data_IF_517250708922
#
_entry.id   IF_517250708922
#
_cell.length_a   1.000
_cell.length_b   1.000
_cell.length_c   1.000
_cell.angle_alpha   90.00
_cell.angle_beta   90.00
_cell.angle_gamma   90.00
#
_symmetry.space_group_name_H-M   'P 1'
#
loop_
_entity.id
_entity.type
_entity.pdbx_description
1 polymer ?
#
# COMPACT_ATOMS: atom_id res chain seq x y z
N UNK A 1 -43.26 -17.96 -2.93
CA UNK A 1 -42.79 -17.09 -3.70
C UNK A 1 -42.33 -17.70 -5.60
N UNK A 2 -42.68 -17.23 -6.38
CA UNK A 2 -42.08 -17.57 -7.55
C UNK A 2 -40.90 -17.53 -7.54
N UNK A 3 -40.46 -18.64 -8.79
CA UNK A 3 -38.86 -19.36 -8.78
C UNK A 3 -38.03 -18.05 -9.76
N UNK A 4 -38.06 -17.60 -9.99
CA UNK A 4 -37.41 -16.14 -10.70
C UNK A 4 -37.40 -14.91 -9.35
N UNK A 5 -38.14 -14.84 -8.61
CA UNK A 5 -38.34 -14.14 -7.43
C UNK A 5 -37.23 -14.89 -6.33
N UNK A 6 -36.71 -15.81 -6.22
CA UNK A 6 -36.35 -17.03 -5.43
C UNK A 6 -34.59 -16.62 -6.11
N UNK A 7 -34.30 -17.05 -7.23
CA UNK A 7 -33.16 -16.85 -8.21
C UNK A 7 -32.58 -15.09 -7.83
N UNK A 8 -33.73 -14.22 -8.26
CA UNK A 8 -33.07 -12.97 -7.68
C UNK A 8 -32.39 -11.91 -6.23
N UNK A 9 -33.26 -12.83 -5.44
CA UNK A 9 -32.83 -12.90 -4.50
C UNK A 9 -31.21 -13.69 -4.05
N UNK A 10 -31.16 -14.80 -4.49
CA UNK A 10 -29.96 -15.46 -4.34
C UNK A 10 -28.87 -14.43 -5.19
N UNK A 11 -29.38 -14.11 -5.96
CA UNK A 11 -28.16 -13.50 -6.85
C UNK A 11 -27.53 -12.31 -6.27
N UNK A 12 -28.61 -11.76 -5.16
CA UNK A 12 -28.51 -10.05 -4.35
C UNK A 12 -27.55 -10.47 -3.46
N UNK A 13 -28.09 -11.60 -3.06
CA UNK A 13 -27.12 -12.01 -1.19
C UNK A 13 -25.79 -12.35 -1.99
N UNK A 14 -25.44 -13.11 -2.64
CA UNK A 14 -24.34 -13.91 -2.94
C UNK A 14 -23.69 -12.47 -3.56
N UNK A 15 -24.08 -11.57 -4.04
CA UNK A 15 -23.13 -9.89 -4.07
C UNK A 15 -22.78 -9.48 -2.72
N UNK A 16 -23.82 -9.48 -1.97
CA UNK A 16 -23.59 -9.06 -0.62
C UNK A 16 -22.79 -9.24 0.23
N UNK A 17 -22.86 -10.77 0.12
CA UNK A 17 -21.75 -11.40 0.97
C UNK A 17 -20.40 -11.33 0.36
N UNK A 18 -20.27 -11.10 -0.88
CA UNK A 18 -18.78 -10.81 -1.58
C UNK A 18 -17.97 -9.44 -1.30
N UNK A 19 -19.25 -8.43 -1.63
CA UNK A 19 -18.99 -6.83 -1.03
C UNK A 19 -18.51 -6.68 0.61
N UNK A 20 -19.44 -7.60 1.56
CA UNK A 20 -19.04 -7.42 2.60
C UNK A 20 -17.77 -8.21 2.97
N UNK A 21 -17.32 -8.87 2.15
CA UNK A 21 -15.93 -9.74 2.56
C UNK A 21 -14.62 -8.86 2.14
N UNK A 22 -15.33 -8.60 1.15
CA UNK A 22 -14.38 -7.29 0.13
C UNK A 22 -13.82 -6.07 0.98
N UNK A 23 -14.90 -5.80 1.29
CA UNK A 23 -14.54 -4.43 2.20
C UNK A 23 -14.09 -4.70 3.66
N UNK A 24 -14.55 -5.89 4.56
CA UNK A 24 -13.53 -6.43 5.38
C UNK A 24 -11.61 -5.99 5.15
N UNK A 25 -11.89 -7.12 3.82
CA UNK A 25 -10.24 -7.15 3.35
C UNK A 25 -9.46 -5.62 3.14
N UNK A 26 -10.41 -4.86 2.63
CA UNK A 26 -10.06 -3.48 2.30
C UNK A 26 -9.89 -2.57 3.68
N UNK A 27 -10.40 -2.47 4.60
CA UNK A 27 -10.49 -1.82 5.21
C UNK A 27 -9.31 -2.24 6.73
N UNK A 28 -8.90 -3.86 6.55
CA UNK A 28 -7.70 -4.21 7.14
C UNK A 28 -6.67 -3.44 6.57
N UNK A 29 -6.71 -3.64 5.18
CA UNK A 29 -5.54 -3.61 4.45
C UNK A 29 -4.94 -1.97 4.80
N UNK A 30 -5.83 -0.85 4.91
CA UNK A 30 -5.87 0.17 4.90
C UNK A 30 -5.43 0.51 6.48
N UNK A 31 -6.08 0.27 7.31
CA UNK A 31 -5.61 0.52 8.60
C UNK A 31 -4.02 -0.17 8.84
N UNK A 32 -3.81 -0.88 8.55
CA UNK A 32 -2.19 -1.37 8.62
C UNK A 32 -1.59 -0.71 7.85
N UNK A 33 -1.96 -0.13 6.62
CA UNK A 33 -1.21 0.90 6.09
C UNK A 33 -1.34 2.44 6.43
N UNK A 34 -1.86 2.53 7.58
CA UNK A 34 -2.29 3.74 8.09
C UNK A 34 -1.69 3.48 9.34
N UNK A 35 -1.28 2.80 10.26
CA UNK A 35 -0.48 2.07 11.10
C UNK A 35 1.08 2.87 10.84
N UNK A 36 1.35 1.87 9.40
CA UNK A 36 2.56 2.19 8.94
C UNK A 36 3.27 3.54 8.39
N UNK A 37 2.07 4.03 7.86
CA UNK A 37 2.71 6.01 7.75
C UNK A 37 3.62 6.74 8.73
N UNK A 38 4.18 6.81 9.74
CA UNK A 38 5.24 7.50 10.66
C UNK A 38 6.39 6.84 10.50
N UNK A 39 6.47 5.03 10.23
CA UNK A 39 7.68 4.34 9.72
C UNK A 39 8.21 4.73 8.41
N UNK A 40 7.29 5.40 7.45
CA UNK A 40 7.23 5.38 6.12
C UNK A 40 7.93 6.52 5.90
N UNK A 41 7.51 8.05 7.36
CA UNK A 41 8.10 8.95 7.12
C UNK A 41 9.80 9.26 7.89
N UNK A 42 9.65 7.95 8.57
CA UNK A 42 11.52 8.17 8.86
C UNK A 42 11.99 7.26 7.89
N UNK A 43 11.71 6.61 7.31
CA UNK A 43 12.18 5.95 5.97
C UNK A 43 12.60 7.35 4.88
N UNK A 44 11.47 8.27 4.69
CA UNK A 44 11.33 8.91 3.57
C UNK A 44 12.97 10.14 4.12
N UNK A 45 12.75 10.79 5.77
CA UNK A 45 13.65 11.47 6.20
C UNK A 45 15.13 10.76 5.85
N UNK A 46 15.35 9.52 5.99
CA UNK A 46 16.78 8.90 6.03
C UNK A 46 17.27 8.96 4.78
N UNK A 47 15.94 8.61 3.68
CA UNK A 47 16.17 8.37 2.22
C UNK A 47 16.92 10.10 1.66
N UNK A 48 16.06 10.77 2.13
CA UNK A 48 16.70 12.60 2.22
C UNK A 48 17.71 12.83 2.72
N UNK A 49 18.43 12.10 3.34
CA UNK A 49 19.58 12.56 4.28
C UNK A 49 20.97 12.16 3.79
N UNK A 50 21.44 13.47 3.99
CA UNK A 50 23.30 13.33 4.21
C UNK A 50 23.84 11.60 4.55
N UNK A 51 22.67 11.01 5.83
CA UNK A 51 23.44 9.93 6.23
C UNK A 51 23.19 8.68 5.05
N UNK A 52 21.74 8.87 4.31
CA UNK A 52 21.90 7.60 3.77
C UNK A 52 23.34 7.57 2.07
N UNK A 53 23.42 8.27 2.29
CA UNK A 53 24.66 9.44 1.04
C UNK A 53 25.69 8.18 1.52
N UNK A 54 26.20 8.95 2.97
CA UNK A 54 27.43 8.01 3.59
C UNK A 54 27.22 6.73 3.45
N UNK A 55 25.77 5.99 3.87
CA UNK A 55 26.37 4.75 3.73
C UNK A 55 26.12 3.80 2.85
N UNK A 56 25.64 4.38 1.69
CA UNK A 56 25.83 4.10 0.43
C UNK A 56 26.89 3.90 -0.07
N UNK A 57 28.15 5.27 0.16
CA UNK A 57 29.19 5.47 0.05
C UNK A 57 29.96 4.09 0.91
N UNK A 58 30.09 3.53 2.22
CA UNK A 58 30.02 2.55 2.72
C UNK A 58 29.78 1.28 2.23
N UNK A 59 28.73 1.07 1.47
CA UNK A 59 28.27 -0.28 0.98
C UNK A 59 29.39 -0.42 -0.58
N UNK A 60 29.38 0.80 -1.02
CA UNK A 60 30.43 0.49 -2.74
C UNK A 60 31.37 0.23 -2.21
N UNK A 61 31.87 0.57 -1.21
CA UNK A 61 33.44 0.26 0.09
C UNK A 61 33.52 -1.10 0.30
N UNK A 62 32.65 -1.91 0.45
CA UNK A 62 32.54 -3.26 0.79
C UNK A 62 32.58 -3.61 2.32
N UNK A 63 32.29 -2.18 3.02
CA UNK A 63 32.40 -2.10 5.02
C UNK A 63 31.09 -2.37 5.07
N UNK A 64 30.02 -2.85 4.70
CA UNK A 64 28.90 -3.55 4.92
C UNK A 64 28.84 -4.65 5.34
N UNK A 65 28.21 -6.02 6.09
CA UNK A 65 28.12 -7.31 6.29
C UNK A 65 27.74 -7.63 4.34
N UNK A 66 28.53 -8.67 4.13
CA UNK A 66 27.64 -9.41 3.12
C UNK A 66 26.39 -10.15 2.46
N UNK A 67 25.98 -10.52 3.85
CA UNK A 67 24.60 -10.96 4.20
C UNK A 67 23.45 -10.34 4.77
N UNK A 68 24.01 -9.28 4.75
CA UNK A 68 23.08 -7.58 5.28
C UNK A 68 22.73 -7.54 4.26
N UNK A 69 21.02 -7.27 3.70
CA UNK A 69 20.18 -6.65 2.70
C UNK A 69 20.15 -5.20 3.11
N UNK A 70 20.58 -4.37 2.03
CA UNK A 70 20.78 -2.82 2.06
C UNK A 70 20.32 -2.33 0.74
N UNK A 71 19.14 -2.66 0.33
CA UNK A 71 18.40 -2.12 -0.37
C UNK A 71 17.65 -0.47 -0.46
N UNK A 72 17.48 -0.54 0.52
CA UNK A 72 17.58 1.19 1.45
C UNK A 72 18.45 2.52 0.65
N UNK A 73 19.43 1.71 0.17
CA UNK A 73 20.83 2.11 -0.32
C UNK A 73 20.86 2.18 -1.50
N UNK A 74 20.23 1.34 -2.42
CA UNK A 74 19.50 1.69 -3.98
C UNK A 74 18.71 3.04 -4.40
N UNK A 75 19.61 3.60 -5.03
CA UNK A 75 19.18 4.82 -5.62
C UNK A 75 17.42 4.78 -5.82
N UNK A 76 16.79 3.14 -6.30
CA UNK A 76 15.50 3.05 -7.08
C UNK A 76 14.69 3.05 -5.88
N UNK A 77 15.35 1.51 -4.73
CA UNK A 77 14.65 0.64 -4.24
C UNK A 77 13.64 1.56 -3.36
N UNK A 78 14.05 2.94 -2.15
CA UNK A 78 12.88 3.56 -1.69
C UNK A 78 11.93 4.82 -2.61
N UNK A 79 12.72 5.02 -3.78
CA UNK A 79 12.22 6.13 -4.64
C UNK A 79 10.63 5.47 -5.42
N UNK A 80 11.19 4.05 -5.85
CA UNK A 80 9.73 3.40 -6.82
C UNK A 80 8.59 2.98 -5.48
N UNK A 81 9.19 2.73 -4.48
CA UNK A 81 7.92 2.24 -3.31
C UNK A 81 7.14 3.99 -2.67
N UNK A 82 8.27 4.87 -2.43
CA UNK A 82 7.14 6.38 -2.39
C UNK A 82 6.14 6.42 -3.77
N UNK A 83 6.96 6.51 -4.98
CA UNK A 83 6.34 6.86 -6.37
C UNK A 83 4.67 6.11 -6.30
N UNK A 84 5.11 4.38 -6.22
CA UNK A 84 3.88 3.72 -5.61
C UNK A 84 2.84 3.76 -4.93
N UNK A 85 3.36 4.23 -3.54
CA UNK A 85 2.35 4.78 -2.79
C UNK A 85 1.47 6.12 -3.45
N UNK A 86 1.94 6.89 -4.03
CA UNK A 86 1.51 7.99 -3.87
C UNK A 86 0.57 8.38 -5.23
N UNK A 87 0.85 7.18 -6.13
CA UNK A 87 0.30 6.31 -7.15
C UNK A 87 -1.07 5.59 -7.04
N UNK A 88 -1.18 5.15 -6.08
CA UNK A 88 -2.11 4.45 -5.37
C UNK A 88 -2.82 5.31 -4.25
N UNK A 89 -2.37 6.60 -3.94
CA UNK A 89 -3.16 7.36 -3.29
C UNK A 89 -4.30 7.94 -3.82
N UNK A 90 -3.67 8.64 -5.21
CA UNK A 90 -4.39 8.98 -6.28
C UNK A 90 -5.46 8.10 -6.75
N UNK A 91 -5.23 7.12 -7.17
CA UNK A 91 -6.38 5.86 -7.68
C UNK A 91 -7.10 5.69 -6.29
N UNK A 92 -6.62 5.78 -5.16
CA UNK A 92 -8.04 5.94 -3.95
C UNK A 92 -8.59 6.80 -4.03
N UNK A 93 -8.22 8.41 -3.89
CA UNK A 93 -8.90 9.01 -3.90
C UNK A 93 -10.44 9.59 -5.39
N UNK A 94 -9.64 9.10 -6.30
CA UNK A 94 -10.79 8.75 -7.57
C UNK A 94 -11.79 8.20 -7.18
N UNK A 95 -11.69 6.75 -7.27
CA UNK A 95 -12.11 5.98 -6.27
C UNK A 95 -13.28 6.26 -5.52
N UNK A 96 -13.08 6.99 -4.11
CA UNK A 96 -13.98 7.16 -3.14
C UNK A 96 -14.43 8.70 -3.51
N UNK A 97 -14.32 9.43 -4.43
CA UNK A 97 -15.07 10.63 -4.98
C UNK A 97 -15.72 9.90 -5.87
N UNK A 98 -15.76 9.23 -6.44
CA UNK A 98 -16.73 8.03 -7.48
C UNK A 98 -17.89 7.44 -6.46
N UNK A 99 -17.84 7.19 -5.50
CA UNK A 99 -18.23 6.38 -4.32
C UNK A 99 -19.52 6.91 -3.58
N UNK A 100 -18.68 8.39 -3.66
CA UNK A 100 -19.34 9.54 -2.83
C UNK A 100 -20.46 10.35 -3.74
N UNK A 101 -20.29 10.19 -4.69
CA UNK A 101 -20.73 11.06 -5.66
C UNK A 101 -22.40 10.36 -6.06
N UNK A 102 -23.07 9.56 -5.13
CA UNK A 102 -24.35 9.18 -5.36
C UNK A 102 -25.11 9.45 -6.70
#
# INVERSE_FOLDING_TARGET
>A
MHQRQLQKIQKMEAILNEMNQTLEEVNVAFEKRKALRPQIKELLKYYESKARFRDAEASNRGELPEDMPHGVLSEDGAWNAFVCEYQLAKQLQKFTKAVLKR
#
